data_IF_964497661272
#
_entry.id   IF_964497661272
#
_cell.length_a   1.000
_cell.length_b   1.000
_cell.length_c   1.000
_cell.angle_alpha   90.00
_cell.angle_beta   90.00
_cell.angle_gamma   90.00
#
_symmetry.space_group_name_H-M   'P 1'
#
loop_
_entity.id
_entity.type
_entity.pdbx_description
1 polymer ?
#
# COMPACT_ATOMS: atom_id res chain seq x y z
N UNK A 1 2.15 8.32 -9.76
CA UNK A 1 3.75 7.24 -9.93
C UNK A 1 3.91 6.66 -8.57
N UNK A 2 4.34 5.68 -8.34
CA UNK A 2 4.96 5.34 -7.14
C UNK A 2 6.88 5.15 -7.31
N UNK A 3 7.29 5.51 -6.08
CA UNK A 3 8.94 5.43 -6.30
C UNK A 3 9.30 4.79 -5.30
N UNK A 4 9.94 3.83 -4.71
CA UNK A 4 10.49 3.35 -3.37
C UNK A 4 12.13 2.59 -3.80
N UNK A 5 12.49 2.50 -2.44
CA UNK A 5 14.02 1.83 -2.34
C UNK A 5 14.39 1.64 -1.04
N UNK A 6 15.09 0.76 -1.05
CA UNK A 6 15.37 0.16 0.60
C UNK A 6 16.69 0.88 0.61
N UNK A 7 16.87 1.79 2.33
CA UNK A 7 18.55 2.25 2.66
C UNK A 7 18.70 1.83 3.72
N UNK A 8 19.32 1.57 4.29
CA UNK A 8 20.17 1.42 5.40
C UNK A 8 19.03 0.39 6.47
N UNK A 9 18.39 -0.14 5.70
CA UNK A 9 17.30 -1.08 6.76
C UNK A 9 16.17 -1.03 6.85
N UNK A 10 16.09 0.47 5.81
CA UNK A 10 14.65 1.14 6.18
C UNK A 10 13.96 0.97 4.40
N UNK A 11 12.96 0.65 4.38
CA UNK A 11 12.45 0.90 3.20
C UNK A 11 11.39 2.37 3.01
N UNK A 12 11.90 3.13 2.07
CA UNK A 12 11.29 4.86 1.95
C UNK A 12 10.42 4.45 0.47
N UNK A 13 8.82 4.86 0.37
CA UNK A 13 8.46 5.16 -0.44
C UNK A 13 7.67 6.28 -0.50
N UNK A 14 7.54 6.58 -1.86
CA UNK A 14 6.75 7.89 -2.38
C UNK A 14 5.92 7.96 -3.55
N UNK A 15 4.50 8.69 -2.61
CA UNK A 15 2.94 8.23 -3.64
C UNK A 15 2.96 9.73 -4.51
N UNK A 16 3.08 9.99 -5.47
CA UNK A 16 2.83 11.27 -6.09
C UNK A 16 1.61 11.25 -7.10
N UNK A 17 0.92 12.58 -7.59
CA UNK A 17 -0.27 12.65 -7.98
C UNK A 17 -1.62 11.85 -7.95
N UNK A 18 -2.04 10.75 -8.86
CA UNK A 18 -2.93 9.94 -8.75
C UNK A 18 -2.50 8.83 -9.01
N UNK A 19 -3.05 7.86 -7.58
CA UNK A 19 -2.05 6.77 -7.19
C UNK A 19 -3.26 5.53 -7.80
N UNK A 20 -3.04 4.58 -8.53
CA UNK A 20 -4.12 3.60 -8.90
C UNK A 20 -3.82 2.29 -9.17
N UNK A 21 -4.07 0.80 -9.08
CA UNK A 21 -4.05 -0.16 -9.33
C UNK A 21 -2.89 -0.43 -9.93
N UNK A 22 -2.68 0.42 -11.07
CA UNK A 22 -1.84 0.67 -12.52
C UNK A 22 -0.48 0.32 -11.92
N UNK A 23 -0.01 0.81 -11.23
CA UNK A 23 1.19 0.48 -10.18
C UNK A 23 1.88 0.20 -8.75
N UNK A 24 0.49 -0.31 -8.73
CA UNK A 24 0.68 -1.43 -7.30
C UNK A 24 1.17 -2.77 -7.17
N UNK A 25 1.26 -3.57 -8.60
CA UNK A 25 2.36 -4.55 -8.56
C UNK A 25 3.73 -4.73 -7.84
N UNK A 26 4.87 -3.76 -8.26
CA UNK A 26 6.02 -3.39 -8.29
C UNK A 26 5.74 -3.06 -7.19
N UNK A 27 4.87 -2.23 -6.46
CA UNK A 27 5.59 -1.79 -4.80
C UNK A 27 4.82 -3.60 -3.65
N UNK A 28 4.29 -3.96 -4.55
CA UNK A 28 3.75 -5.34 -3.81
C UNK A 28 4.95 -6.28 -3.67
N UNK A 29 5.56 -6.76 -4.82
CA UNK A 29 6.56 -7.63 -5.02
C UNK A 29 7.72 -6.82 -3.91
N UNK A 30 8.26 -5.92 -3.88
CA UNK A 30 9.54 -4.79 -3.47
C UNK A 30 8.95 -4.74 -2.23
N UNK A 31 7.92 -4.80 -1.02
CA UNK A 31 7.46 -4.76 0.19
C UNK A 31 7.68 -6.53 0.74
N UNK A 32 7.05 -7.41 0.05
CA UNK A 32 7.19 -8.95 0.44
C UNK A 32 8.44 -9.52 0.18
N UNK A 33 9.37 -8.95 -0.90
CA UNK A 33 10.55 -9.39 -0.96
C UNK A 33 11.19 -8.78 0.23
N UNK A 34 11.22 -7.60 1.22
CA UNK A 34 12.03 -6.82 2.12
C UNK A 34 11.39 -7.56 3.33
N UNK A 35 10.37 -7.52 3.26
CA UNK A 35 9.56 -7.76 4.81
C UNK A 35 9.52 -9.57 4.69
N UNK A 36 9.47 -9.99 3.80
CA UNK A 36 9.94 -11.61 4.32
C UNK A 36 10.38 -12.04 5.28
N UNK A 37 10.83 -12.94 6.39
CA UNK A 37 11.39 -13.60 7.63
C UNK A 37 12.90 -13.99 6.64
N UNK A 38 13.66 -13.57 7.61
CA UNK A 38 14.72 -13.69 7.24
C UNK A 38 15.35 -12.60 6.95
N UNK A 39 14.79 -10.82 6.08
CA UNK A 39 15.05 -9.47 6.28
C UNK A 39 15.22 -8.60 7.13
N UNK A 40 15.99 -8.06 6.55
CA UNK A 40 17.17 -6.94 8.46
C UNK A 40 16.15 -5.81 8.15
N UNK A 41 15.13 -5.26 7.50
CA UNK A 41 14.09 -4.23 7.93
C UNK A 41 14.07 -3.67 9.12
N UNK A 42 14.04 -3.01 9.49
CA UNK A 42 14.27 -1.97 11.02
C UNK A 42 12.95 -1.01 10.83
N UNK A 43 12.13 -0.38 9.60
CA UNK A 43 10.92 0.64 9.75
C UNK A 43 10.72 0.81 8.26
N UNK A 44 9.79 1.56 7.80
CA UNK A 44 9.11 1.97 6.76
C UNK A 44 8.26 3.42 7.12
N UNK A 45 8.88 4.12 5.81
CA UNK A 45 7.91 5.49 5.66
C UNK A 45 7.32 5.66 4.19
N UNK A 46 6.08 6.05 4.20
CA UNK A 46 5.66 6.74 3.08
C UNK A 46 5.40 8.11 3.13
N UNK A 47 5.35 8.88 2.29
CA UNK A 47 5.84 9.96 1.56
C UNK A 47 4.72 10.52 0.88
N UNK A 48 3.99 11.87 1.10
CA UNK A 48 2.67 11.91 0.57
C UNK A 48 2.39 13.44 -0.02
N UNK A 49 3.48 13.71 0.34
CA UNK A 49 3.50 15.40 0.26
C UNK A 49 2.66 15.64 -1.19
N UNK A 50 2.92 14.43 -2.39
CA UNK A 50 2.56 15.04 -4.18
C UNK A 50 1.34 14.47 -4.11
N UNK A 51 1.31 13.53 -2.90
CA UNK A 51 -0.12 12.98 -3.62
C UNK A 51 -1.50 13.19 -3.47
N UNK A 52 -2.04 13.33 -4.48
CA UNK A 52 -3.57 14.00 -5.01
C UNK A 52 -4.88 12.84 -4.83
N UNK A 53 -4.94 11.86 -4.67
CA UNK A 53 -5.79 10.38 -5.02
C UNK A 53 -5.19 9.65 -4.81
N UNK A 54 -6.14 8.50 -4.39
CA UNK A 54 -5.22 6.92 -4.39
C UNK A 54 -6.96 6.10 -4.31
N UNK A 55 -6.65 5.54 -5.21
CA UNK A 55 -7.87 4.06 -5.71
C UNK A 55 -7.40 3.30 -4.16
N UNK A 56 -8.45 2.74 -3.96
CA UNK A 56 -8.89 1.52 -3.05
C UNK A 56 -7.90 0.23 -3.30
N UNK A 57 -6.98 -0.36 -4.35
CA UNK A 57 -5.90 -1.06 -4.56
C UNK A 57 -5.01 -0.50 -4.19
N UNK A 58 -4.63 0.86 -4.03
CA UNK A 58 -3.12 1.05 -3.35
C UNK A 58 -3.19 1.19 -2.26
N UNK A 59 -4.42 2.11 -1.53
CA UNK A 59 -4.66 2.12 -0.31
C UNK A 59 -4.83 0.26 0.33
N UNK A 60 -5.11 -0.99 -0.35
CA UNK A 60 -5.33 -1.77 0.27
C UNK A 60 -3.93 -2.82 0.01
N UNK A 61 -2.74 -2.28 -0.71
CA UNK A 61 -1.58 -2.33 -0.64
C UNK A 61 -1.14 -1.86 0.50
N UNK A 62 -1.67 -0.67 0.67
CA UNK A 62 -0.43 0.05 1.85
C UNK A 62 -1.38 -0.46 3.34
N UNK A 63 -2.48 -1.04 3.46
CA UNK A 63 -2.64 -1.66 4.55
C UNK A 63 -1.86 -3.04 4.57
N UNK A 64 -1.91 -3.75 3.59
CA UNK A 64 -1.05 -5.34 3.59
C UNK A 64 0.19 -4.97 3.96
N UNK A 65 0.98 -3.74 3.99
CA UNK A 65 2.09 -3.91 4.07
C UNK A 65 2.37 -3.34 5.69
N UNK A 66 1.50 -2.74 6.20
CA UNK A 66 1.56 -2.11 7.37
C UNK A 66 0.64 -3.77 8.06
N UNK A 67 0.27 -4.71 7.65
CA UNK A 67 0.06 -5.44 8.20
C UNK A 67 1.25 -6.25 8.66
N UNK A 68 2.42 -6.75 7.17
CA UNK A 68 3.42 -6.93 7.66
C UNK A 68 4.61 -6.69 8.75
N UNK A 69 4.44 -5.19 8.23
CA UNK A 69 4.81 -4.47 9.36
C UNK A 69 4.98 -4.95 10.86
N UNK A 70 3.90 -5.00 11.21
CA UNK A 70 3.68 -5.15 12.57
C UNK A 70 3.48 -6.67 13.26
N UNK A 71 3.70 -7.30 11.98
CA UNK A 71 3.45 -8.73 12.29
C UNK A 71 5.13 -9.31 12.47
N UNK A 72 5.97 -8.77 11.93
CA UNK A 72 7.81 -8.79 11.58
C UNK A 72 8.08 -7.86 12.59
N UNK A 73 7.19 -6.69 12.85
CA UNK A 73 8.15 -5.65 14.15
C UNK A 73 7.90 -5.10 14.85
N UNK A 74 6.20 -5.38 15.03
CA UNK A 74 5.53 -4.72 16.08
C UNK A 74 5.22 -3.61 16.10
N UNK A 75 5.56 -3.05 14.37
CA UNK A 75 5.58 -1.44 14.48
C UNK A 75 4.59 -1.01 12.98
N UNK A 76 4.10 0.16 13.06
CA UNK A 76 3.43 0.62 12.03
C UNK A 76 3.94 1.37 11.18
N UNK A 77 3.41 1.60 9.59
CA UNK A 77 3.83 2.10 8.84
C UNK A 77 4.00 3.50 9.08
N UNK A 78 5.13 4.33 8.78
CA UNK A 78 5.07 5.53 9.23
C UNK A 78 4.24 6.77 7.80
N UNK A 79 3.15 7.54 8.32
CA UNK A 79 3.18 8.36 6.71
C UNK A 79 3.25 9.60 7.04
N UNK A 80 4.09 10.03 6.14
CA UNK A 80 3.98 12.03 6.45
C UNK A 80 3.86 12.52 5.32
N UNK A 81 3.50 13.72 5.81
CA UNK A 81 2.83 15.10 4.31
C UNK A 81 1.61 14.90 4.08
N UNK A 82 1.21 13.94 4.64
CA UNK A 82 -0.99 13.83 3.59
C UNK A 82 -1.36 14.63 3.79
N UNK A 83 -2.00 15.06 2.54
CA UNK A 83 -2.98 15.75 1.96
C UNK A 83 -4.41 15.56 2.45
N UNK A 84 -5.52 15.99 2.86
CA UNK A 84 -6.45 16.38 3.49
C UNK A 84 -7.60 15.31 2.57
N UNK A 85 -7.72 15.48 1.24
CA UNK A 85 -8.03 14.16 0.42
C UNK A 85 -7.84 12.75 0.40
N UNK A 86 -6.65 12.36 1.04
CA UNK A 86 -5.92 11.29 1.04
C UNK A 86 -6.15 11.00 2.52
N UNK A 87 -6.31 11.61 3.40
CA UNK A 87 -6.09 11.42 5.01
C UNK A 87 -7.60 10.53 5.18
N UNK A 88 -8.85 11.89 4.31
CA UNK A 88 -10.00 11.34 3.93
C UNK A 88 -10.48 9.87 3.69
N UNK A 89 -9.62 9.36 2.38
CA UNK A 89 -9.80 8.63 1.62
C UNK A 89 -9.07 7.07 2.70
N UNK A 90 -8.28 7.71 3.77
CA UNK A 90 -7.28 6.26 4.61
C UNK A 90 -8.42 6.31 5.68
N UNK A 91 -9.13 7.20 6.20
CA UNK A 91 -10.36 7.30 7.14
C UNK A 91 -11.65 6.59 6.92
N UNK A 92 -11.86 6.89 5.30
CA UNK A 92 -13.21 6.06 5.09
C UNK A 92 -12.98 4.56 4.95
N UNK A 93 -11.82 4.03 4.79
CA UNK A 93 -11.58 2.80 5.00
C UNK A 93 -10.73 2.19 5.85
N UNK A 94 -10.84 3.11 6.79
CA UNK A 94 -10.89 2.29 7.98
C UNK A 94 -9.15 2.36 8.81
N UNK A 95 -8.41 3.01 7.75
CA UNK A 95 -7.00 3.05 7.94
C UNK A 95 -6.19 3.84 8.80
N UNK A 96 -7.06 4.91 9.67
CA UNK A 96 -6.54 5.96 10.24
C UNK A 96 -5.71 5.28 11.86
N UNK A 97 -6.69 4.76 12.22
CA UNK A 97 -6.02 4.58 13.44
C UNK A 97 -4.98 3.25 13.26
N UNK A 98 -4.48 3.00 13.00
CA UNK A 98 -3.33 1.41 12.04
C UNK A 98 -2.25 2.09 11.87
N UNK A 99 -2.45 3.42 10.83
CA UNK A 99 -0.95 3.68 10.85
C UNK A 99 -0.39 5.01 11.42
N UNK A 100 0.86 4.96 11.51
CA UNK A 100 1.37 6.11 11.79
C UNK A 100 1.39 7.76 11.18
N UNK A 101 0.51 8.49 11.55
CA UNK A 101 0.91 9.88 10.81
C UNK A 101 1.43 10.92 11.36
N UNK A 102 2.60 11.34 10.94
CA UNK A 102 3.85 11.79 11.79
C UNK A 102 3.39 13.35 11.47
N UNK A 103 3.32 13.74 13.05
CA UNK A 103 3.81 15.09 12.70
C UNK A 103 5.31 16.03 12.31
N UNK A 104 5.99 15.17 12.42
CA UNK A 104 7.51 16.18 12.03
C UNK A 104 8.20 14.91 10.65
N UNK A 105 8.06 14.99 9.66
CA UNK A 105 8.31 14.14 8.52
C UNK A 105 9.93 13.94 8.62
N UNK A 106 10.97 12.86 8.55
CA UNK A 106 11.94 12.50 8.52
C UNK A 106 12.32 12.52 6.90
N UNK A 107 13.81 13.20 6.67
CA UNK A 107 14.57 13.25 5.38
C UNK A 107 14.62 11.96 4.89
N UNK A 108 13.95 12.03 3.43
CA UNK A 108 13.75 10.85 2.45
C UNK A 108 15.47 10.58 1.98
N UNK A 109 16.20 10.07 1.76
CA UNK A 109 17.49 9.62 0.83
C UNK A 109 16.42 10.17 -0.70
N UNK A 110 17.31 10.40 -1.71
CA UNK A 110 17.71 10.19 -3.20
C UNK A 110 16.88 8.73 -3.98
N UNK A 111 15.57 8.49 -3.83
CA UNK A 111 14.97 8.00 -5.10
C UNK A 111 14.82 8.72 -6.57
N UNK A 112 15.38 6.91 -6.92
CA UNK A 112 15.36 6.97 -8.31
C UNK A 112 13.84 6.77 -9.14
N UNK A 113 13.56 7.60 -10.20
CA UNK A 113 12.13 6.97 -10.51
C UNK A 113 12.48 6.03 -11.75
N UNK A 114 13.49 5.70 -12.01
CA UNK A 114 13.58 3.96 -12.98
C UNK A 114 12.67 3.22 -12.44
N UNK A 115 11.59 3.19 -11.59
CA UNK A 115 10.76 1.78 -11.22
C UNK A 115 9.28 2.04 -11.88
N UNK A 116 9.89 2.68 -13.50
CA UNK A 116 8.03 3.56 -13.39
C UNK A 116 7.61 2.53 -14.62
N UNK A 117 8.63 1.17 -15.14
CA UNK A 117 8.07 0.44 -16.09
C UNK A 117 7.80 -1.03 -15.69
N UNK A 118 6.97 -1.20 -14.89
CA UNK A 118 7.21 -2.64 -14.28
C UNK A 118 5.48 -3.02 -14.67
N UNK A 119 5.34 -4.96 -14.39
CA UNK A 119 4.02 -5.50 -14.41
C UNK A 119 2.72 -4.51 -14.55
N UNK A 120 1.76 -4.82 -15.24
CA UNK A 120 0.82 -3.57 -14.50
C UNK A 120 0.00 -4.53 -13.40
N UNK A 121 -0.70 -4.39 -12.90
CA UNK A 121 -1.29 -5.26 -11.38
C UNK A 121 -2.24 -6.16 -12.49
N UNK A 122 -2.40 -7.16 -11.52
CA UNK A 122 -2.92 -8.66 -12.44
C UNK A 122 -4.29 -8.46 -11.33
N UNK A 123 -5.90 -8.96 -11.89
CA UNK A 123 -6.67 -9.20 -11.22
C UNK A 123 -6.53 -9.67 -9.33
N UNK A 124 -5.71 -10.76 -9.66
CA UNK A 124 -5.17 -11.18 -7.99
C UNK A 124 -4.73 -10.24 -7.60
N UNK A 125 -3.78 -9.35 -7.76
CA UNK A 125 -3.52 -8.92 -6.69
C UNK A 125 -4.11 -7.18 -5.84
N UNK A 126 -5.36 -7.20 -7.06
CA UNK A 126 -6.77 -6.21 -6.61
C UNK A 126 -7.38 -7.10 -5.72
N UNK A 127 -7.51 -8.15 -6.18
CA UNK A 127 -8.28 -8.86 -5.15
C UNK A 127 -7.92 -8.90 -3.77
N UNK A 128 -6.44 -9.58 -3.84
CA UNK A 128 -5.78 -9.27 -2.32
C UNK A 128 -5.61 -8.30 -1.46
N UNK A 129 -5.27 -6.90 -2.20
CA UNK A 129 -5.61 -5.36 -2.15
C UNK A 129 -7.14 -5.37 -1.15
N UNK A 130 -7.97 -5.85 -1.76
CA UNK A 130 -9.46 -5.67 -0.91
C UNK A 130 -9.29 -6.74 -0.17
N UNK A 131 -9.13 -8.31 -0.35
CA UNK A 131 -9.06 -8.31 1.24
C UNK A 131 -8.29 -8.08 2.52
N UNK A 132 -7.18 -7.52 1.79
CA UNK A 132 -6.89 -6.69 3.06
C UNK A 132 -7.77 -5.42 4.12
N UNK A 133 -8.27 -5.04 2.99
CA UNK A 133 -9.29 -3.88 3.40
C UNK A 133 -10.56 -4.46 4.52
N UNK A 134 -10.96 -5.64 3.65
CA UNK A 134 -12.26 -6.27 4.36
C UNK A 134 -11.80 -7.14 6.00
N UNK A 135 -10.38 -7.40 5.50
CA UNK A 135 -10.40 -7.51 6.98
C UNK A 135 -9.95 -6.53 8.74
N UNK A 136 -10.31 -5.52 7.88
CA UNK A 136 -9.86 -4.07 8.59
C UNK A 136 -11.17 -3.58 9.68
N UNK A 137 -13.05 -3.77 9.02
CA UNK A 137 -13.64 -3.56 9.42
C UNK A 137 -14.84 -4.21 8.51
N UNK A 138 -16.19 -4.44 9.48
CA UNK A 138 -17.34 -4.58 8.86
C UNK A 138 -17.65 -3.40 7.49
N UNK A 139 -17.76 -2.46 7.74
CA UNK A 139 -18.09 -1.54 7.15
C UNK A 139 -17.11 -1.56 5.44
N UNK A 140 -16.10 -1.81 5.50
CA UNK A 140 -14.93 -2.31 4.14
C UNK A 140 -15.46 -3.50 3.22
N UNK A 141 -15.92 -4.35 4.38
CA UNK A 141 -16.65 -5.82 4.02
C UNK A 141 -17.96 -5.88 3.16
N UNK A 142 -18.36 -4.89 3.60
CA UNK A 142 -19.84 -4.54 3.22
C UNK A 142 -19.43 -4.00 1.45
N UNK A 143 -18.26 -2.88 1.84
CA UNK A 143 -17.77 -2.20 -0.03
C UNK A 143 -17.29 -3.16 -0.41
N UNK A 144 -16.58 -4.28 0.00
CA UNK A 144 -15.34 -4.99 -1.08
C UNK A 144 -15.84 -5.93 -1.39
N UNK A 145 -16.35 -7.01 -1.00
CA UNK A 145 -16.81 -8.22 -0.50
C UNK A 145 -17.47 -9.13 -1.41
N UNK A 146 -18.66 -7.72 -1.98
CA UNK A 146 -19.28 -7.98 -3.84
C UNK A 146 -18.32 -7.75 -5.01
N UNK A 147 -17.84 -7.13 -4.89
CA UNK A 147 -16.75 -6.45 -5.95
C UNK A 147 -16.05 -7.67 -6.14
N UNK A 148 -14.83 -7.75 -4.95
CA UNK A 148 -14.32 -9.29 -4.73
C UNK A 148 -14.40 -10.57 -5.49
N UNK A 149 -15.84 -10.51 -4.81
CA UNK A 149 -16.60 -12.04 -5.19
C UNK A 149 -16.71 -11.83 -7.17
N UNK A 150 -16.75 -10.76 -7.62
CA UNK A 150 -16.95 -10.61 -9.35
C UNK A 150 -15.43 -10.76 -9.71
N UNK A 151 -14.54 -10.16 -9.20
CA UNK A 151 -13.09 -10.12 -9.68
C UNK A 151 -12.77 -12.08 -9.21
N UNK A 152 -13.05 -12.41 -8.54
CA UNK A 152 -12.89 -13.82 -8.43
C UNK A 152 -13.33 -14.48 -9.30
N UNK A 153 -14.51 -14.62 -10.09
CA UNK A 153 -15.11 -15.30 -10.74
C UNK A 153 -14.46 -14.68 -12.52
N UNK A 154 -14.03 -13.59 -12.47
CA UNK A 154 -14.09 -13.19 -13.95
C UNK A 154 -12.27 -13.94 -13.69
N UNK A 155 -11.57 -13.77 -12.93
CA UNK A 155 -10.11 -14.77 -12.73
C UNK A 155 -10.34 -16.12 -13.14
N UNK A 156 -11.01 -16.71 -12.19
CA UNK A 156 -11.19 -17.80 -12.92
C UNK A 156 -11.48 -18.21 -13.95
N UNK A 157 -12.73 -17.90 -14.83
CA UNK A 157 -13.23 -18.13 -16.02
C UNK A 157 -11.90 -18.01 -16.67
N UNK A 158 -10.66 -16.62 -16.78
CA UNK A 158 -9.34 -16.00 -17.55
C UNK A 158 -8.26 -17.10 -17.21
N UNK A 159 -8.36 -17.88 -16.22
CA UNK A 159 -7.23 -19.02 -15.98
C UNK A 159 -7.78 -20.53 -15.97
N UNK A 160 -8.51 -20.65 -16.17
CA UNK A 160 -9.02 -22.49 -16.61
C UNK A 160 -8.74 -22.70 -18.04
#
# INVERSE_FOLDING_TARGET
MIIFKENNNILYITARGHVTARFCAQLKEFASEHLQEGQTITDAYLEMKDCTYMDSTFIGVIAGINKQLKKKLGKKLHIQNVQKVCMDLFDSMSLSSLLDFMDKPVEFPVLDESNEDGNLTKPKDIIEAHENLIELSDENKKKFSLLNQILNESYKKTNV
#
